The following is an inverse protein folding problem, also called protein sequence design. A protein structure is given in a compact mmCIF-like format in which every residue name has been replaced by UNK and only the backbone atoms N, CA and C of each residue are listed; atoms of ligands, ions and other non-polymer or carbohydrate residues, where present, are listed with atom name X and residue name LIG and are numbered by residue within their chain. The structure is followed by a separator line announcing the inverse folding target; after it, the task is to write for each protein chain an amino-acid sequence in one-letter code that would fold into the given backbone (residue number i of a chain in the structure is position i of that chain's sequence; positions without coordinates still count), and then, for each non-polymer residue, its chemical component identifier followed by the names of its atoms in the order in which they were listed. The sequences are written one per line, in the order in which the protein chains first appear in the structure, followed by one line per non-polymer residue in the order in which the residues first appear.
data_IF_992176244004
#
_entry.id   IF_992176244004
#
_cell.length_a   1.000
_cell.length_b   1.000
_cell.length_c   1.000
_cell.angle_alpha   90.00
_cell.angle_beta   90.00
_cell.angle_gamma   90.00
#
_symmetry.space_group_name_H-M   'P 1'
#
loop_
_entity.id
_entity.type
_entity.pdbx_description
1 polymer ?
#
# COMPACT_ATOMS: atom_id res chain seq x y z
N UNK A 1 8.58 0.84 16.84
CA UNK A 1 9.84 -0.19 16.71
C UNK A 1 10.84 -0.56 15.74
N UNK A 2 11.81 -1.00 15.71
CA UNK A 2 12.78 -0.53 14.90
C UNK A 2 12.23 -1.86 13.83
N UNK A 3 12.65 -1.95 12.73
CA UNK A 3 12.35 -3.01 11.82
C UNK A 3 13.58 -3.63 11.56
N UNK A 4 14.66 -3.37 11.81
CA UNK A 4 15.51 -4.45 12.35
C UNK A 4 15.32 -5.34 13.16
N UNK A 5 15.22 -4.68 14.35
CA UNK A 5 15.15 -5.25 15.73
C UNK A 5 14.02 -6.48 15.16
N UNK A 6 12.79 -6.09 14.99
CA UNK A 6 12.23 -7.30 14.18
C UNK A 6 12.27 -8.19 13.46
N UNK A 7 13.24 -7.94 12.41
CA UNK A 7 13.65 -9.09 11.23
C UNK A 7 14.72 -9.85 11.92
N UNK A 8 15.73 -9.10 13.01
CA UNK A 8 16.71 -10.36 13.72
C UNK A 8 15.86 -11.29 14.52
N UNK A 9 14.55 -10.66 15.32
CA UNK A 9 13.74 -12.00 16.40
C UNK A 9 13.38 -12.69 14.69
N UNK A 10 12.63 -12.50 13.97
CA UNK A 10 12.07 -13.19 12.65
C UNK A 10 13.14 -14.05 12.17
N UNK A 11 14.07 -13.39 12.10
CA UNK A 11 15.07 -14.28 11.43
C UNK A 11 15.66 -16.10 12.75
N UNK A 12 15.80 -15.29 13.55
CA UNK A 12 16.38 -16.26 14.92
C UNK A 12 15.30 -17.34 14.48
N UNK A 13 14.24 -17.04 14.57
CA UNK A 13 13.10 -18.04 14.82
C UNK A 13 13.12 -18.81 14.18
N UNK A 14 12.79 -18.19 12.46
CA UNK A 14 12.23 -19.70 11.35
C UNK A 14 14.13 -19.56 10.88
N UNK A 15 15.56 -19.65 11.15
CA UNK A 15 16.77 -19.90 10.23
C UNK A 15 16.94 -19.31 9.15
N UNK A 16 15.60 -18.40 8.44
CA UNK A 16 15.77 -18.08 7.05
C UNK A 16 15.52 -16.59 7.19
N UNK A 17 16.20 -15.52 6.28
CA UNK A 17 15.78 -13.98 6.44
C UNK A 17 14.47 -13.90 5.41
N UNK A 18 13.53 -13.10 5.91
CA UNK A 18 11.87 -13.34 5.28
C UNK A 18 12.03 -12.48 4.14
N UNK A 19 10.68 -12.57 3.84
CA UNK A 19 10.55 -11.84 2.66
C UNK A 19 9.46 -10.64 3.30
N UNK A 20 9.23 -9.64 3.13
CA UNK A 20 9.12 -7.92 3.91
C UNK A 20 8.12 -7.86 2.98
N UNK A 21 6.76 -7.85 3.39
CA UNK A 21 5.40 -7.06 2.21
C UNK A 21 5.02 -6.21 3.05
N UNK A 22 4.69 -5.32 2.15
CA UNK A 22 4.52 -3.24 2.40
C UNK A 22 2.93 -3.21 1.99
N UNK A 23 2.48 -2.30 2.31
CA UNK A 23 1.22 -2.06 1.77
C UNK A 23 1.10 -0.40 2.35
N UNK A 24 0.97 0.65 1.21
CA UNK A 24 0.56 1.69 1.18
C UNK A 24 1.00 2.69 1.92
N UNK A 25 1.52 3.16 3.30
CA UNK A 25 2.44 3.73 4.08
C UNK A 25 3.45 3.11 4.67
N UNK A 26 3.39 2.01 4.90
CA UNK A 26 4.36 0.66 5.15
C UNK A 26 5.59 0.45 4.25
N UNK A 27 5.13 0.74 3.05
CA UNK A 27 6.25 0.63 1.84
C UNK A 27 7.50 2.08 2.23
N UNK A 28 7.01 3.02 1.86
CA UNK A 28 7.78 4.24 2.97
C UNK A 28 9.06 4.12 3.76
N UNK A 29 8.57 3.13 5.03
CA UNK A 29 9.01 2.68 6.28
C UNK A 29 10.18 1.55 5.64
N UNK A 30 9.77 0.68 4.39
CA UNK A 30 10.49 -0.63 4.21
C UNK A 30 11.49 0.30 3.46
N UNK A 31 11.26 1.47 2.48
CA UNK A 31 12.19 2.06 1.44
C UNK A 31 13.11 2.57 2.44
N UNK A 32 13.00 3.56 3.80
CA UNK A 32 13.74 3.86 4.32
C UNK A 32 14.47 2.60 4.94
N UNK A 33 14.30 2.07 5.49
CA UNK A 33 14.94 0.51 6.06
C UNK A 33 16.26 -0.28 5.24
N UNK A 34 15.40 -0.06 3.76
CA UNK A 34 16.40 -1.11 2.67
C UNK A 34 17.98 0.95 2.51
N UNK A 35 17.11 1.90 2.66
CA UNK A 35 18.30 2.98 2.20
C UNK A 35 18.85 2.81 3.51
N UNK A 36 19.32 2.40 4.43
CA UNK A 36 19.78 2.41 6.24
C UNK A 36 21.17 1.17 5.84
N UNK A 37 20.45 0.08 5.48
CA UNK A 37 21.43 -1.31 5.30
C UNK A 37 22.59 -1.29 3.97
N UNK A 38 22.61 -0.03 3.42
CA UNK A 38 23.54 -0.31 2.43
C UNK A 38 25.09 0.07 3.15
N UNK A 39 25.99 -0.50 2.56
CA UNK A 39 26.62 -1.96 1.37
C UNK A 39 26.81 -2.83 2.00
N UNK A 40 26.81 -3.15 3.32
CA UNK A 40 27.18 -4.11 4.40
C UNK A 40 26.69 -5.29 4.27
N UNK A 41 25.35 -5.47 4.56
CA UNK A 41 24.68 -6.93 4.57
C UNK A 41 23.57 -7.28 3.19
N UNK A 42 24.54 -8.18 2.79
CA UNK A 42 23.60 -9.16 1.37
C UNK A 42 23.01 -10.31 2.56
N UNK A 43 21.91 -10.37 2.30
CA UNK A 43 21.04 -11.45 2.86
C UNK A 43 20.29 -11.26 4.33
N UNK A 44 19.94 -9.78 4.35
CA UNK A 44 18.78 -8.82 5.28
C UNK A 44 17.21 -9.62 5.12
N UNK A 45 17.01 -10.00 3.87
CA UNK A 45 15.99 -10.08 3.40
C UNK A 45 16.18 -10.92 1.85
N UNK A 46 14.70 -12.18 2.18
CA UNK A 46 15.02 -12.69 1.00
C UNK A 46 14.05 -11.95 -0.01
N UNK A 47 13.42 -10.44 0.07
CA UNK A 47 12.53 -10.36 -1.21
C UNK A 47 11.94 -9.16 -0.42
N UNK A 48 11.20 -8.47 -1.15
CA UNK A 48 10.64 -6.97 -0.55
C UNK A 48 9.45 -6.88 -1.40
N UNK A 49 7.93 -6.55 -1.37
CA UNK A 49 6.62 -6.53 -2.10
C UNK A 49 6.37 -5.10 -1.54
N UNK A 50 5.87 -4.59 -2.37
CA UNK A 50 5.44 -3.21 -2.17
C UNK A 50 3.93 -3.01 -3.20
N UNK A 51 2.28 -2.77 -2.20
CA UNK A 51 1.28 -3.58 -2.47
C UNK A 51 0.66 -1.84 -2.43
N UNK A 52 0.57 -0.76 -3.62
CA UNK A 52 -0.35 0.12 -3.39
C UNK A 52 0.33 1.41 -3.05
N UNK A 53 1.81 1.04 -2.35
CA UNK A 53 2.30 1.57 -1.68
C UNK A 53 2.65 3.12 -1.86
N UNK A 54 2.75 3.69 -1.19
CA UNK A 54 3.04 5.53 -1.21
C UNK A 54 4.39 5.78 -2.02
N UNK A 55 4.54 6.69 -3.13
CA UNK A 55 5.58 6.65 -3.93
C UNK A 55 7.14 6.93 -3.02
N UNK A 56 8.48 6.90 -3.20
CA UNK A 56 9.43 7.29 -2.58
C UNK A 56 9.17 8.89 -2.44
N UNK A 57 8.82 9.72 -3.13
CA UNK A 57 8.70 11.11 -3.17
C UNK A 57 7.59 11.29 -2.50
N UNK A 58 7.30 10.57 -1.59
CA UNK A 58 5.64 10.61 -0.38
C UNK A 58 4.32 11.24 -1.34
N UNK A 59 3.27 11.47 -0.41
CA UNK A 59 2.35 11.76 -0.53
C UNK A 59 1.95 12.70 -1.05
N UNK A 60 2.91 14.13 -1.35
CA UNK A 60 2.45 14.94 -1.42
C UNK A 60 2.18 15.46 -2.92
N UNK A 61 2.72 14.90 -3.64
CA UNK A 61 2.38 15.02 -4.95
C UNK A 61 1.63 13.97 -5.64
N UNK A 62 0.83 13.05 -5.15
CA UNK A 62 -0.07 12.76 -5.21
C UNK A 62 -1.24 13.32 -4.41
N UNK A 63 -1.01 13.82 -3.86
CA UNK A 63 -2.52 14.61 -3.05
C UNK A 63 -2.62 15.52 -4.58
N UNK A 64 -1.51 16.21 -4.68
CA UNK A 64 -1.51 17.49 -5.90
C UNK A 64 -2.29 17.36 -7.58
N UNK A 65 -1.90 15.76 -7.50
CA UNK A 65 -2.44 15.03 -9.01
C UNK A 65 -3.96 15.26 -8.84
N UNK A 66 -4.38 14.54 -7.59
CA UNK A 66 -5.70 14.54 -7.35
C UNK A 66 -6.36 16.02 -7.19
N UNK A 67 -5.90 17.02 -6.85
CA UNK A 67 -6.04 18.46 -6.53
C UNK A 67 -6.63 19.10 -8.37
N UNK A 68 -5.44 18.56 -9.60
CA UNK A 68 -5.13 18.89 -10.59
C UNK A 68 -6.36 18.30 -11.85
N UNK A 69 -6.94 16.92 -11.16
CA UNK A 69 -7.51 15.80 -11.60
C UNK A 69 -9.16 15.86 -11.32
N UNK A 70 -9.54 15.75 -10.39
CA UNK A 70 -10.97 16.10 -9.38
C UNK A 70 -10.98 17.19 -8.19
N UNK A 71 -12.01 17.96 -8.24
CA UNK A 71 -12.25 18.46 -6.91
C UNK A 71 -12.88 17.95 -5.97
N UNK A 72 -13.65 16.72 -6.41
CA UNK A 72 -14.66 16.04 -5.69
C UNK A 72 -13.44 14.86 -5.25
N UNK A 73 -12.86 14.62 -6.11
CA UNK A 73 -11.95 13.23 -5.76
C UNK A 73 -11.14 13.68 -4.45
N UNK A 74 -10.36 14.80 -4.94
CA UNK A 74 -9.31 15.50 -4.15
C UNK A 74 -10.40 15.86 -2.36
N UNK A 75 -11.39 16.59 -2.25
CA UNK A 75 -12.74 15.96 -1.11
C UNK A 75 -12.87 15.03 -0.49
N UNK A 76 -12.69 14.20 -1.50
CA UNK A 76 -12.74 12.66 -0.78
C UNK A 76 -11.64 12.36 -0.26
N UNK A 77 -10.53 12.14 -0.66
CA UNK A 77 -8.84 12.13 -0.03
C UNK A 77 -8.84 12.93 1.10
N UNK A 78 -9.04 14.36 0.93
CA UNK A 78 -8.68 15.30 1.89
C UNK A 78 -9.36 15.22 3.24
N UNK A 79 -10.95 14.80 2.82
CA UNK A 79 -11.89 14.30 3.72
C UNK A 79 -11.46 13.11 4.37
N UNK A 80 -11.22 11.75 3.74
CA UNK A 80 -10.94 10.84 4.23
C UNK A 80 -9.85 10.84 5.29
N UNK A 81 -8.60 10.85 4.62
CA UNK A 81 -7.15 10.58 5.30
C UNK A 81 -6.69 11.96 6.32
N UNK A 82 -6.67 13.01 5.66
CA UNK A 82 -6.83 14.08 5.95
C UNK A 82 -7.84 14.67 7.62
N UNK A 83 -9.13 15.33 7.17
CA UNK A 83 -9.97 15.36 8.19
C UNK A 83 -10.34 13.68 9.18
N UNK A 84 -9.96 12.59 8.65
CA UNK A 84 -9.78 11.44 9.15
C UNK A 84 -10.69 10.99 9.27
N UNK A 85 -11.93 11.35 8.31
CA UNK A 85 -13.30 11.05 7.98
C UNK A 85 -14.12 9.36 7.67
N UNK A 86 -12.75 9.11 6.85
CA UNK A 86 -12.79 7.11 7.03
C UNK A 86 -13.22 6.51 7.80
N UNK A 87 -12.92 7.43 9.26
CA UNK A 87 -12.92 6.86 10.88
C UNK A 87 -14.76 6.42 10.80
N UNK A 88 -15.56 7.56 10.65
CA UNK A 88 -16.89 7.88 10.89
C UNK A 88 -18.07 7.63 9.62
N UNK A 89 -17.59 7.87 8.76
CA UNK A 89 -18.16 7.85 7.09
C UNK A 89 -17.88 6.75 6.13
N UNK A 90 -19.08 5.53 6.35
CA UNK A 90 -18.52 4.13 5.93
C UNK A 90 -18.58 4.50 4.62
N UNK A 91 -19.50 5.30 3.73
CA UNK A 91 -19.49 5.58 1.99
C UNK A 91 -17.98 5.65 1.83
N UNK A 92 -17.76 6.84 2.10
CA UNK A 92 -16.24 7.17 2.10
C UNK A 92 -15.10 5.85 2.61
N UNK A 93 -15.08 5.71 3.59
CA UNK A 93 -14.25 4.54 3.79
C UNK A 93 -14.42 3.11 2.49
N UNK A 94 -15.57 2.79 2.27
CA UNK A 94 -15.91 2.09 0.92
C UNK A 94 -14.97 2.74 -0.20
N UNK A 95 -15.71 4.15 -0.15
CA UNK A 95 -14.76 4.26 -1.82
C UNK A 95 -13.25 4.45 -1.85
N UNK A 96 -12.92 4.74 -0.70
CA UNK A 96 -11.73 4.88 -0.54
C UNK A 96 -10.72 3.60 -0.76
N UNK A 97 -11.26 2.60 -0.06
CA UNK A 97 -10.51 0.98 0.46
C UNK A 97 -10.64 -0.36 -0.03
N UNK A 98 -12.34 0.15 -0.90
CA UNK A 98 -13.14 -1.23 -0.84
C UNK A 98 -13.70 -1.63 -2.01
N UNK A 99 -13.15 -0.35 -3.05
CA UNK A 99 -13.80 -0.15 -4.42
C UNK A 99 -15.45 0.38 -4.52
N UNK A 100 -15.45 0.99 -3.35
CA UNK A 100 -16.78 1.72 -4.08
C UNK A 100 -18.29 1.52 -3.17
N UNK A 101 -19.31 2.03 -2.83
CA UNK A 101 -20.41 1.86 -1.98
C UNK A 101 -21.13 0.34 -2.81
N UNK A 102 -21.71 0.11 -2.00
CA UNK A 102 -22.75 -1.38 -2.31
C UNK A 102 -23.40 -0.91 -3.22
N UNK A 103 -23.56 -1.86 -3.62
CA UNK A 103 -24.32 -1.99 -5.58
C UNK A 103 -25.95 -2.86 -4.90
N UNK A 104 -27.14 -2.53 -5.20
CA UNK A 104 -28.24 -3.04 -5.00
C UNK A 104 -29.00 -3.12 -6.04
N UNK A 105 -28.98 -4.57 -6.44
CA UNK A 105 -29.92 -4.61 -7.37
C UNK A 105 -31.24 -5.53 -7.29
N UNK A 106 -31.92 -4.74 -7.68
CA UNK A 106 -34.02 -5.00 -7.11
C UNK A 106 -34.67 -6.00 -8.43
N UNK A 107 -35.00 -7.34 -8.22
CA UNK A 107 -35.13 -8.30 -9.01
C UNK A 107 -36.96 -8.43 -8.38
N UNK A 108 -37.42 -7.88 -9.17
CA UNK A 108 -39.26 -7.90 -8.73
C UNK A 108 -39.71 -8.73 -7.47
N UNK A 109 -39.92 -9.82 -7.73
CA UNK A 109 -40.35 -11.23 -6.51
C UNK A 109 -39.37 -12.17 -5.66
N UNK A 110 -38.19 -11.58 -6.42
CA UNK A 110 -37.00 -12.26 -5.67
C UNK A 110 -35.87 -11.39 -4.85
N UNK A 111 -36.55 -10.39 -4.32
CA UNK A 111 -35.81 -9.12 -3.29
C UNK A 111 -34.66 -8.20 -4.05
N UNK A 112 -33.96 -7.81 -3.03
CA UNK A 112 -32.93 -7.22 -3.25
C UNK A 112 -31.60 -8.27 -3.47
N UNK A 113 -30.88 -7.79 -4.39
CA UNK A 113 -29.83 -8.44 -3.87
C UNK A 113 -27.98 -7.49 -3.70
N UNK A 114 -27.57 -7.42 -3.33
CA UNK A 114 -26.70 -6.32 -2.73
C UNK A 114 -25.24 -7.06 -2.77
N UNK A 115 -24.33 -6.58 -3.47
CA UNK A 115 -22.81 -6.76 -3.61
C UNK A 115 -22.22 -5.31 -2.99
N UNK A 116 -21.45 -6.38 -1.30
CA UNK A 116 -20.71 -5.34 -0.50
C UNK A 116 -18.94 -5.40 -0.69
N UNK A 117 -18.82 -5.76 -2.31
CA UNK A 117 -17.09 -6.06 -2.35
C UNK A 117 -16.97 -7.01 -1.28
N UNK A 118 -17.64 -7.58 -1.27
CA UNK A 118 -16.85 -8.99 -0.03
C UNK A 118 -16.38 -8.14 1.55
N UNK A 119 -16.80 -6.55 1.94
CA UNK A 119 -16.66 -5.78 2.80
C UNK A 119 -18.41 -5.77 3.49
N UNK A 120 -18.48 -6.71 4.35
CA UNK A 120 -19.87 -6.49 5.41
C UNK A 120 -19.90 -5.57 6.44
N UNK A 121 -20.86 -5.13 6.65
CA UNK A 121 -20.67 -3.51 7.65
C UNK A 121 -20.09 -4.20 8.83
N UNK A 122 -19.99 -4.70 9.11
CA UNK A 122 -19.43 -5.78 10.66
C UNK A 122 -17.84 -5.39 10.47
N UNK A 123 -17.65 -6.21 9.04
CA UNK A 123 -16.55 -5.79 8.52
C UNK A 123 -15.93 -4.34 9.02
N UNK A 124 -16.10 -3.26 7.88
CA UNK A 124 -16.45 -2.16 7.42
C UNK A 124 -16.01 -1.12 8.99
N UNK A 125 -16.83 -1.84 10.11
CA UNK A 125 -16.62 -1.11 11.42
C UNK A 125 -15.52 -1.63 12.33
N UNK A 126 -15.07 -3.06 11.76
CA UNK A 126 -14.06 -3.48 12.32
C UNK A 126 -12.72 -2.31 12.35
N UNK A 127 -13.06 -2.29 10.99
CA UNK A 127 -11.74 -2.11 9.85
C UNK A 127 -11.26 -0.63 10.41
N UNK A 128 -12.76 0.43 10.37
CA UNK A 128 -12.72 2.04 10.92
C UNK A 128 -11.89 1.93 12.50
N UNK A 129 -12.77 1.04 13.25
CA UNK A 129 -11.96 0.63 14.81
C UNK A 129 -10.34 0.43 14.75
N UNK A 130 -9.66 -0.44 13.48
CA UNK A 130 -8.25 -0.17 13.34
C UNK A 130 -7.37 1.09 13.13
N UNK A 131 -8.11 1.83 12.01
CA UNK A 131 -8.09 2.85 11.51
C UNK A 131 -7.89 4.02 12.83
N UNK A 132 -9.00 4.02 13.79
CA UNK A 132 -9.12 5.01 14.59
C UNK A 132 -8.14 4.64 15.94
N UNK A 133 -7.42 3.06 16.29
CA UNK A 133 -6.72 3.22 16.44
C UNK A 133 -5.01 3.57 16.11
N UNK A 134 -4.50 3.22 14.89
CA UNK A 134 -3.57 3.47 14.54
C UNK A 134 -3.68 5.37 14.48
N UNK A 135 -4.56 5.80 14.49
CA UNK A 135 -4.22 7.07 14.13
C UNK A 135 -4.63 8.13 15.78
N UNK A 136 -4.76 7.06 17.16
CA UNK A 136 -3.88 7.57 17.99
C UNK A 136 -2.54 6.88 17.90
N UNK A 137 -2.04 5.94 17.50
CA UNK A 137 -0.66 5.85 17.27
C UNK A 137 -0.10 6.51 16.58
N UNK A 138 0.19 7.96 16.59
CA UNK A 138 0.38 8.90 15.46
C UNK A 138 1.52 8.53 14.89
N UNK A 139 1.34 8.36 13.58
CA UNK A 139 2.50 8.35 12.74
C UNK A 139 2.62 9.87 12.31
N UNK A 140 3.18 10.62 12.43
CA UNK A 140 3.06 12.31 12.91
C UNK A 140 3.15 12.28 11.09
N UNK A 141 2.48 12.78 10.28
CA UNK A 141 2.46 12.54 8.61
C UNK A 141 3.48 13.84 8.14
N UNK A 142 3.57 14.64 9.33
CA UNK A 142 4.77 15.99 8.92
C UNK A 142 5.76 15.46 8.89
N UNK A 143 6.20 14.91 9.93
CA UNK A 143 7.82 14.32 10.55
C UNK A 143 7.88 12.81 9.87
N UNK A 144 6.87 12.20 8.89
CA UNK A 144 6.99 11.21 8.20
C UNK A 144 7.52 11.96 6.98
N UNK A 145 6.74 13.09 6.13
CA UNK A 145 7.37 13.91 5.09
C UNK A 145 8.24 14.28 4.89
N UNK A 146 8.87 15.03 6.40
CA UNK A 146 10.47 15.37 6.31
C UNK A 146 11.06 14.38 6.53
N UNK A 147 10.66 13.23 6.94
CA UNK A 147 12.05 11.99 6.20
C UNK A 147 11.91 11.27 5.39
N UNK A 148 10.38 11.45 4.51
CA UNK A 148 10.31 10.10 3.61
C UNK A 148 10.12 11.71 2.35
N UNK A 149 11.04 12.04 1.81
CA UNK A 149 11.44 11.12 0.65
C UNK A 149 12.43 10.39 0.69
N UNK A 150 12.79 8.77 0.41
CA UNK A 150 14.18 8.41 -0.12
C UNK A 150 14.66 9.00 -1.44
N UNK A 151 15.53 10.04 -0.78
CA UNK A 151 16.36 10.97 -1.54
C UNK A 151 17.26 10.60 -1.97
N UNK A 152 17.92 9.43 -2.46
CA UNK A 152 19.13 8.86 -2.42
C UNK A 152 18.35 8.29 -4.23
N UNK A 153 18.26 8.98 -5.53
CA UNK A 153 17.70 8.47 -6.91
C UNK A 153 18.98 9.16 -7.42
N UNK A 154 18.97 8.65 -8.49
CA UNK A 154 19.69 8.81 -9.53
C UNK A 154 19.06 9.87 -10.46
N UNK A 155 19.77 10.03 -11.59
CA UNK A 155 18.90 11.15 -12.64
C UNK A 155 17.57 10.71 -13.32
N UNK A 156 17.83 9.35 -13.32
CA UNK A 156 16.20 8.94 -13.80
C UNK A 156 15.35 8.40 -12.59
N UNK A 157 16.05 9.09 -11.65
CA UNK A 157 14.62 8.31 -10.16
C UNK A 157 14.77 7.28 -9.52
N UNK A 158 15.70 5.97 -10.43
CA UNK A 158 16.07 4.84 -9.57
C UNK A 158 17.00 4.98 -8.36
N UNK A 159 16.85 4.05 -7.38
CA UNK A 159 17.38 3.87 -5.84
C UNK A 159 18.84 3.95 -6.37
N UNK A 160 20.03 4.55 -5.75
CA UNK A 160 21.75 4.41 -6.07
C UNK A 160 22.06 3.63 -5.48
N UNK A 161 21.07 2.46 -4.90
CA UNK A 161 21.40 1.34 -4.37
C UNK A 161 20.90 0.06 -4.30
N UNK A 162 19.69 0.00 -5.69
CA UNK A 162 19.15 -0.82 -6.47
C UNK A 162 19.92 -1.83 -6.94
N UNK A 163 21.09 -2.06 -7.14
CA UNK A 163 21.86 -3.47 -7.31
C UNK A 163 22.15 -3.96 -6.04
N UNK A 164 22.13 -3.67 -4.65
CA UNK A 164 22.21 -3.96 -3.58
C UNK A 164 20.50 -4.44 -3.04
N UNK A 165 19.78 -4.37 -3.50
CA UNK A 165 18.19 -4.80 -2.97
C UNK A 165 18.28 -6.41 -3.34
N UNK A 166 17.30 -6.68 -2.60
CA UNK A 166 16.80 -8.16 -2.70
C UNK A 166 15.64 -7.86 -4.04
N UNK A 167 15.56 -9.24 -4.20
CA UNK A 167 14.55 -9.51 -5.10
C UNK A 167 13.11 -8.57 -4.79
N UNK A 168 12.87 -7.54 -5.77
CA UNK A 168 11.36 -6.20 -5.04
C UNK A 168 10.73 -6.74 -6.17
N UNK A 169 9.38 -6.79 -5.80
CA UNK A 169 7.94 -6.77 -6.37
C UNK A 169 7.34 -5.31 -6.24
N UNK A 170 6.68 -5.14 -7.07
CA UNK A 170 5.65 -3.62 -7.01
C UNK A 170 4.61 -3.88 -7.53
N UNK A 171 3.50 -3.99 -6.80
CA UNK A 171 1.89 -4.28 -7.03
C UNK A 171 1.27 -2.88 -6.74
N UNK A 172 0.76 -2.12 -8.10
CA UNK A 172 -0.46 -1.64 -7.60
C UNK A 172 -2.06 -1.81 -8.48
N UNK A 173 -2.91 -1.35 -8.44
CA UNK A 173 -4.64 -1.92 -8.08
C UNK A 173 -5.22 -1.23 -9.24
N UNK A 174 -6.43 -1.35 -9.65
CA UNK A 174 -6.84 -0.56 -10.93
C UNK A 174 -7.76 0.27 -10.58
N UNK A 175 -8.41 0.02 -9.00
CA UNK A 175 -9.46 0.80 -8.53
C UNK A 175 -8.76 1.60 -7.06
N UNK A 176 -7.61 1.54 -7.21
CA UNK A 176 -6.59 2.40 -5.92
C UNK A 176 -7.41 3.67 -5.97
N UNK A 177 -8.58 4.17 -4.99
CA UNK A 177 -8.65 5.45 -5.22
C UNK A 177 -7.16 6.27 -3.78
N UNK A 178 -6.76 5.71 -3.62
CA UNK A 178 -5.24 6.02 -2.84
C UNK A 178 -3.76 6.81 -3.75
N UNK A 179 -3.86 5.57 -4.58
CA UNK A 179 -2.19 5.57 -4.63
C UNK A 179 -2.54 5.03 -6.75
N UNK A 180 -2.38 6.48 -7.04
CA UNK A 180 -2.40 6.40 -8.77
C UNK A 180 -1.14 5.87 -9.56
N UNK A 181 -1.99 5.08 -10.97
CA UNK A 181 -0.49 4.71 -11.37
C UNK A 181 0.47 5.36 -11.69
N UNK A 182 0.36 7.14 -11.44
CA UNK A 182 1.83 7.44 -11.59
C UNK A 182 3.03 7.51 -10.01
N UNK A 183 1.61 7.18 -9.19
CA UNK A 183 2.49 7.10 -7.54
C UNK A 183 3.42 5.45 -7.83
N UNK A 184 2.35 4.55 -8.58
CA UNK A 184 3.26 2.95 -8.50
C UNK A 184 4.30 3.20 -9.61
N UNK A 185 4.21 3.55 -10.89
CA UNK A 185 5.25 3.78 -11.82
C UNK A 185 6.74 4.62 -11.41
N UNK A 186 6.07 5.25 -10.01
CA UNK A 186 7.17 5.86 -9.59
C UNK A 186 7.83 5.31 -8.91
N UNK A 187 7.19 4.48 -7.64
CA UNK A 187 7.90 3.30 -6.93
C UNK A 187 8.42 2.28 -7.83
N UNK A 188 8.12 1.75 -8.96
CA UNK A 188 8.85 0.93 -9.84
C UNK A 188 9.74 1.07 -10.29
N UNK A 189 9.72 2.27 -11.09
CA UNK A 189 11.03 2.94 -11.17
C UNK A 189 12.37 3.11 -10.46
N UNK A 190 11.86 3.31 -9.40
CA UNK A 190 13.14 3.81 -7.92
C UNK A 190 13.70 2.52 -7.40
N UNK A 191 12.81 1.15 -7.79
CA UNK A 191 13.12 -0.22 -7.96
C UNK A 191 13.88 -0.78 -8.72
N UNK A 192 13.73 -0.10 -10.17
CA UNK A 192 13.99 -1.12 -11.68
C UNK A 192 13.41 -1.93 -11.84
N UNK A 193 12.16 -2.14 -11.60
CA UNK A 193 11.68 -3.62 -12.10
C UNK A 193 10.04 -2.68 -12.51
N UNK A 194 9.37 -3.92 -12.90
CA UNK A 194 7.94 -3.76 -14.11
C UNK A 194 7.09 -3.78 -12.98
N UNK A 195 5.83 -2.97 -12.91
CA UNK A 195 4.88 -3.41 -11.73
C UNK A 195 4.02 -4.34 -11.98
N UNK A 196 3.39 -5.35 -11.33
CA UNK A 196 2.24 -5.65 -11.64
C UNK A 196 0.92 -5.10 -11.49
N UNK A 197 -0.17 -4.45 -11.81
CA UNK A 197 -1.22 -4.19 -12.08
C UNK A 197 -2.18 -5.38 -11.63
N UNK A 198 -3.43 -5.62 -10.80
CA UNK A 198 -4.17 -5.89 -10.31
C UNK A 198 -5.29 -5.53 -10.44
N UNK A 199 -6.80 -6.33 -10.66
CA UNK A 199 -7.60 -5.55 -10.09
C UNK A 199 -8.20 -5.89 -8.86
N UNK A 200 -8.26 -4.65 -8.05
CA UNK A 200 -8.50 -4.77 -6.80
C UNK A 200 -8.75 -3.05 -6.48
N UNK A 201 -9.45 -2.84 -5.63
CA UNK A 201 -9.36 -1.58 -4.81
C UNK A 201 -7.71 -1.33 -3.84
N UNK A 202 -7.69 -0.27 -3.03
CA UNK A 202 -6.50 0.01 -2.49
C UNK A 202 -6.43 -1.16 -1.50
N UNK A 203 -7.17 -1.33 -0.72
CA UNK A 203 -6.76 -2.52 0.33
C UNK A 203 -6.91 -3.93 0.16
N UNK A 204 -5.94 -4.50 -1.41
CA UNK A 204 -5.73 -5.24 -1.84
C UNK A 204 -5.46 -6.50 -0.96
N UNK A 205 -5.77 -7.07 -0.24
CA UNK A 205 -5.59 -7.95 0.84
C UNK A 205 -6.62 -8.07 1.28
N UNK A 206 -7.74 -7.41 1.16
CA UNK A 206 -9.37 -7.16 1.95
C UNK A 206 -10.60 -8.09 0.48
N UNK A 207 -11.53 -7.47 0.95
CA UNK A 207 -12.72 -8.16 0.02
C UNK A 207 -12.95 -9.03 -0.41
N UNK A 208 -13.54 -9.30 -1.86
CA UNK A 208 -13.53 -10.25 -2.76
C UNK A 208 -12.39 -10.32 -3.70
N UNK A 209 -12.21 -9.21 -4.35
CA UNK A 209 -10.77 -9.67 -4.79
C UNK A 209 -9.22 -9.85 -4.28
N UNK A 210 -9.11 -10.42 -3.31
CA UNK A 210 -7.90 -10.35 -2.59
C UNK A 210 -7.20 -11.32 -3.04
N UNK A 211 -7.64 -12.24 -3.77
CA UNK A 211 -6.87 -13.04 -4.44
C UNK A 211 -5.91 -12.97 -5.38
N UNK A 212 -6.64 -11.45 -5.96
CA UNK A 212 -5.88 -11.30 -7.12
C UNK A 212 -4.12 -10.79 -6.68
N UNK A 213 -4.11 -10.17 -5.40
CA UNK A 213 -2.93 -9.94 -4.69
C UNK A 213 -2.21 -10.93 -4.61
N UNK A 214 -2.76 -11.96 -3.96
CA UNK A 214 -2.36 -12.93 -2.91
C UNK A 214 -1.33 -14.11 -4.15
N UNK A 215 -2.33 -14.04 -5.49
CA UNK A 215 -1.44 -15.31 -6.70
C UNK A 215 -0.47 -14.03 -7.09
N UNK A 216 -0.66 -12.90 -7.52
CA UNK A 216 -0.02 -12.05 -7.99
C UNK A 216 1.56 -12.03 -6.67
N UNK A 217 1.96 -12.21 -5.68
CA UNK A 217 2.61 -12.80 -4.75
C UNK A 217 3.38 -14.02 -4.63
N UNK A 218 2.42 -15.38 -4.93
CA UNK A 218 2.73 -16.51 -5.36
C UNK A 218 3.75 -16.91 -6.29
N UNK A 219 2.78 -16.02 -7.01
CA UNK A 219 3.60 -16.25 -8.90
C UNK A 219 5.31 -16.01 -8.58
N UNK A 220 5.38 -14.59 -8.18
CA UNK A 220 6.67 -13.90 -8.12
C UNK A 220 7.65 -14.59 -7.24
N UNK A 221 6.90 -15.19 -5.88
CA UNK A 221 7.89 -16.13 -5.40
C UNK A 221 8.46 -16.94 -5.70
N UNK A 222 7.76 -17.52 -6.75
CA UNK A 222 8.12 -19.45 -7.26
C UNK A 222 9.27 -18.55 -8.40
N UNK A 223 9.16 -17.61 -8.93
CA UNK A 223 9.70 -17.15 -10.17
C UNK A 223 11.08 -16.10 -9.49
N UNK A 224 11.05 -15.91 -8.45
CA UNK A 224 12.43 -14.90 -8.19
C UNK A 224 12.99 -15.01 -6.58
N UNK A 225 12.27 -15.91 -5.78
CA UNK A 225 12.85 -16.02 -4.41
C UNK A 225 13.22 -17.21 -4.02
N UNK A 226 12.18 -18.00 -4.38
CA UNK A 226 12.14 -19.78 -3.98
C UNK A 226 12.67 -20.47 -5.29
#
# INVERSE_FOLDING_TARGET
QDISAFLDYVTQISNSSPVIVSHSFGGLAVMKYLESKLPSEKDYLRGAVFMCSVPPSGNQKLILRFFRRSLSDSWKVTAGLAMKKCIDDDNLCRTMFFGGEKEVKTYGKIGDIVDDKGVSDDDLKRYQSYFLRDTVATIDLKDLATKLPSSKVDAQGMALFVENLPPTLVIGATDDFIVDHEGVSETSKYFGVDPIIVDSPHDVMLGNKWKNAADAIHNWLQTSVI
#
